data_IF_062253822239
#
_entry.id   IF_062253822239
#
_cell.length_a   1.000
_cell.length_b   1.000
_cell.length_c   1.000
_cell.angle_alpha   90.00
_cell.angle_beta   90.00
_cell.angle_gamma   90.00
#
_symmetry.space_group_name_H-M   'P 1'
#
loop_
_entity.id
_entity.type
_entity.pdbx_description
1 polymer ?
#
# COMPACT_ATOMS: atom_id res chain seq x y z
N UNK A 1 11.68 25.87 -52.15
CA UNK A 1 11.16 24.53 -52.03
C UNK A 1 10.69 24.88 -50.06
N UNK A 2 9.50 24.22 -49.72
CA UNK A 2 9.16 24.65 -48.58
C UNK A 2 9.43 23.08 -47.87
N UNK A 3 9.87 23.55 -46.74
CA UNK A 3 10.75 22.02 -45.72
C UNK A 3 9.71 21.80 -44.97
N UNK A 4 9.80 19.99 -45.30
CA UNK A 4 8.54 19.36 -45.43
C UNK A 4 8.37 19.33 -43.58
N UNK A 5 7.48 19.66 -43.00
CA UNK A 5 6.89 19.48 -41.83
C UNK A 5 7.47 17.99 -41.07
N UNK A 6 8.22 17.76 -41.03
CA UNK A 6 8.55 16.77 -40.40
C UNK A 6 8.09 16.05 -39.23
N UNK A 7 6.22 15.85 -38.98
CA UNK A 7 5.73 15.76 -37.84
C UNK A 7 6.05 13.99 -37.16
N UNK A 8 7.17 14.55 -36.54
CA UNK A 8 7.83 13.25 -35.71
C UNK A 8 6.11 13.05 -34.58
N UNK A 9 6.18 11.63 -34.95
CA UNK A 9 5.92 10.96 -33.64
C UNK A 9 5.94 10.62 -32.47
N UNK A 10 5.06 10.32 -31.47
CA UNK A 10 5.73 9.66 -30.18
C UNK A 10 6.13 8.63 -30.28
N UNK A 11 6.26 7.58 -31.38
CA UNK A 11 6.11 6.45 -31.82
C UNK A 11 7.81 5.99 -32.26
N UNK A 12 8.38 7.07 -32.41
CA UNK A 12 9.53 7.88 -33.32
C UNK A 12 10.55 8.05 -32.24
N UNK A 13 10.60 8.15 -31.10
CA UNK A 13 11.78 8.63 -30.17
C UNK A 13 12.46 7.07 -29.44
N UNK A 14 13.38 7.18 -29.17
CA UNK A 14 14.07 6.23 -28.59
C UNK A 14 12.80 4.91 -27.35
N UNK A 15 12.90 3.55 -27.22
CA UNK A 15 12.12 2.81 -26.38
C UNK A 15 11.79 3.31 -25.14
N UNK A 16 13.11 3.85 -25.02
CA UNK A 16 13.17 4.31 -23.50
C UNK A 16 13.02 5.35 -23.14
N UNK A 17 12.60 6.08 -23.85
CA UNK A 17 12.27 7.47 -23.67
C UNK A 17 10.87 7.49 -23.81
N UNK A 18 10.30 6.93 -24.51
CA UNK A 18 8.40 6.34 -24.57
C UNK A 18 8.67 5.53 -23.70
N UNK A 19 9.15 4.68 -22.78
CA UNK A 19 9.09 3.83 -21.77
C UNK A 19 8.34 5.14 -20.75
N UNK A 20 9.88 5.75 -20.14
CA UNK A 20 9.80 6.93 -19.22
C UNK A 20 8.62 7.88 -19.24
N UNK A 21 7.93 8.19 -20.56
CA UNK A 21 7.09 9.15 -20.35
C UNK A 21 5.90 7.99 -20.31
N UNK A 22 5.47 6.84 -21.29
CA UNK A 22 4.26 5.92 -20.36
C UNK A 22 4.23 5.92 -19.12
N UNK A 23 6.03 5.76 -18.03
CA UNK A 23 5.62 5.63 -16.62
C UNK A 23 5.43 6.49 -16.21
N UNK A 24 5.74 7.78 -16.47
CA UNK A 24 4.84 8.87 -15.73
C UNK A 24 3.22 9.00 -16.17
N UNK A 25 2.51 8.72 -17.26
CA UNK A 25 1.50 8.94 -17.48
C UNK A 25 0.89 8.06 -16.55
N UNK A 26 1.20 6.30 -16.47
CA UNK A 26 1.11 5.07 -15.87
C UNK A 26 0.77 5.73 -14.11
N UNK A 27 1.63 6.59 -14.03
CA UNK A 27 2.21 6.95 -12.19
C UNK A 27 1.34 8.06 -11.83
N UNK A 28 0.72 9.03 -12.91
CA UNK A 28 -0.23 9.68 -13.15
C UNK A 28 -1.62 9.24 -12.92
N UNK A 29 -1.88 8.35 -13.84
CA UNK A 29 -3.24 7.81 -14.02
C UNK A 29 -3.11 6.72 -14.97
N UNK A 30 -3.65 5.08 -14.19
CA UNK A 30 -3.70 4.31 -14.96
C UNK A 30 -4.72 4.25 -16.12
N UNK A 31 -5.76 5.12 -16.06
CA UNK A 31 -6.59 5.30 -16.79
C UNK A 31 -6.09 5.94 -18.18
N UNK A 32 -5.60 6.81 -17.94
CA UNK A 32 -4.60 8.02 -19.40
C UNK A 32 -4.01 6.82 -20.13
N UNK A 33 -3.16 5.85 -19.24
CA UNK A 33 -1.96 5.29 -19.88
C UNK A 33 -2.62 4.01 -20.55
N UNK A 34 -3.95 3.38 -20.07
CA UNK A 34 -5.05 2.28 -20.73
C UNK A 34 -5.67 3.17 -21.99
N UNK A 35 -5.76 4.38 -22.25
CA UNK A 35 -6.21 5.03 -23.03
C UNK A 35 -5.39 5.55 -24.19
N UNK A 36 -3.86 5.54 -23.92
CA UNK A 36 -2.49 6.04 -24.56
C UNK A 36 -2.42 4.23 -25.14
N UNK A 37 -2.60 3.02 -24.71
CA UNK A 37 -2.51 2.21 -24.98
C UNK A 37 -3.48 1.50 -26.35
N UNK A 38 -4.89 1.79 -25.81
CA UNK A 38 -5.53 1.39 -27.04
C UNK A 38 -6.16 2.44 -28.53
N UNK A 39 -4.98 3.75 -28.21
CA UNK A 39 -4.95 4.68 -29.53
C UNK A 39 -3.74 4.01 -30.17
N UNK A 40 -2.70 3.63 -30.14
CA UNK A 40 -1.76 2.88 -30.57
C UNK A 40 -1.16 1.42 -30.13
N UNK A 41 -0.89 0.57 -31.47
CA UNK A 41 -0.32 -0.66 -31.33
C UNK A 41 0.82 -0.43 -30.77
N UNK A 42 1.75 0.70 -31.25
CA UNK A 42 3.28 0.75 -30.94
C UNK A 42 3.38 1.23 -29.92
N UNK A 43 2.11 2.13 -29.17
CA UNK A 43 2.39 2.63 -27.84
C UNK A 43 1.92 1.63 -26.82
N UNK A 44 0.84 0.63 -27.10
CA UNK A 44 0.61 -0.18 -26.51
C UNK A 44 1.79 -1.25 -25.75
N UNK A 45 2.88 -1.66 -27.04
CA UNK A 45 3.87 -2.70 -27.03
C UNK A 45 5.14 -1.85 -25.81
N UNK A 46 5.31 -0.30 -26.23
CA UNK A 46 6.27 0.49 -25.44
C UNK A 46 5.44 0.53 -23.87
N UNK A 47 4.25 0.28 -24.00
CA UNK A 47 3.81 0.52 -21.97
C UNK A 47 3.42 -0.90 -21.52
N UNK A 48 4.29 -2.33 -22.40
CA UNK A 48 4.67 -3.23 -21.99
C UNK A 48 5.60 -3.47 -21.31
N UNK A 49 6.82 -2.29 -20.64
CA UNK A 49 7.60 -1.86 -20.19
C UNK A 49 7.41 -2.19 -18.42
N UNK A 50 8.86 -2.47 -18.01
CA UNK A 50 8.97 -2.78 -16.42
C UNK A 50 8.85 -1.54 -15.68
N UNK A 51 9.32 -0.49 -15.88
CA UNK A 51 9.41 0.46 -15.69
C UNK A 51 8.10 1.40 -15.45
N UNK A 52 6.80 0.97 -16.55
CA UNK A 52 5.81 1.75 -16.48
C UNK A 52 4.81 0.77 -15.79
N UNK A 53 5.23 -0.65 -15.47
CA UNK A 53 4.26 -0.98 -14.56
C UNK A 53 4.79 -1.21 -12.94
N UNK A 54 6.04 -0.48 -12.76
CA UNK A 54 6.48 -0.58 -11.15
C UNK A 54 6.15 0.98 -10.98
N UNK A 55 5.69 2.09 -11.59
CA UNK A 55 5.38 2.75 -11.78
C UNK A 55 3.81 3.60 -11.47
N UNK A 56 3.30 2.24 -11.76
CA UNK A 56 1.43 2.40 -12.55
C UNK A 56 0.66 2.84 -10.63
N UNK A 57 -0.29 3.69 -11.32
CA UNK A 57 -0.85 4.31 -9.66
C UNK A 57 -1.59 3.16 -9.70
N UNK A 58 -2.23 2.49 -8.81
CA UNK A 58 -3.22 1.50 -8.32
C UNK A 58 -3.69 2.38 -7.47
N UNK A 59 -4.03 3.36 -7.09
CA UNK A 59 -4.68 4.35 -5.58
C UNK A 59 -5.95 3.45 -5.76
N UNK A 60 -6.64 3.33 -6.60
CA UNK A 60 -8.11 3.16 -7.09
C UNK A 60 -8.66 1.69 -6.24
N UNK A 61 -7.78 1.10 -6.61
CA UNK A 61 -7.52 -0.56 -6.01
C UNK A 61 -6.94 -0.80 -4.87
N UNK A 62 -6.80 0.15 -4.32
CA UNK A 62 -5.64 0.06 -2.80
C UNK A 62 -7.20 0.11 -1.80
N UNK A 63 -7.75 1.01 -2.20
CA UNK A 63 -9.31 1.28 -1.24
C UNK A 63 -10.48 -0.19 -1.63
N UNK A 64 -10.24 -0.81 -2.27
CA UNK A 64 -10.48 -2.08 -2.95
C UNK A 64 -10.26 -3.24 -3.38
N UNK A 65 -9.13 -4.15 -2.06
CA UNK A 65 -8.31 -4.75 -2.36
C UNK A 65 -9.43 -6.01 -3.74
N UNK A 66 -10.26 -6.84 -2.93
CA UNK A 66 -11.28 -7.31 -3.54
C UNK A 66 -11.55 -7.44 -4.89
N UNK A 67 -11.79 -6.31 -5.22
CA UNK A 67 -11.78 -5.99 -6.95
C UNK A 67 -11.01 -6.76 -7.14
N UNK A 68 -9.78 -6.48 -7.11
CA UNK A 68 -8.43 -7.24 -7.71
C UNK A 68 -8.38 -8.66 -8.06
N UNK A 69 -8.89 -9.49 -7.07
CA UNK A 69 -9.23 -10.89 -7.19
C UNK A 69 -9.86 -11.77 -8.62
N UNK A 70 -10.90 -10.89 -9.14
CA UNK A 70 -11.45 -11.24 -10.70
C UNK A 70 -11.02 -10.12 -11.75
N UNK A 71 -11.57 -8.91 -11.40
CA UNK A 71 -11.23 -7.89 -12.49
C UNK A 71 -10.15 -7.27 -12.87
N UNK A 72 -8.82 -7.53 -11.92
CA UNK A 72 -7.90 -7.03 -12.45
C UNK A 72 -6.66 -8.18 -12.21
N UNK A 73 -7.04 -9.28 -12.46
CA UNK A 73 -5.90 -10.22 -12.18
C UNK A 73 -4.73 -10.16 -13.20
N UNK A 74 -4.65 -10.15 -14.81
CA UNK A 74 -3.35 -9.81 -15.43
C UNK A 74 -3.07 -8.34 -14.94
N UNK A 75 -3.64 -7.50 -14.24
CA UNK A 75 -2.90 -6.07 -13.94
C UNK A 75 -2.21 -6.54 -12.91
N UNK A 76 -2.70 -6.97 -12.01
CA UNK A 76 -1.98 -7.54 -10.12
C UNK A 76 -0.48 -8.22 -10.78
N UNK A 77 -0.66 -9.58 -11.73
CA UNK A 77 0.51 -9.81 -11.77
C UNK A 77 1.07 -9.09 -12.71
N UNK A 78 1.32 -8.68 -13.27
CA UNK A 78 2.14 -7.42 -14.16
C UNK A 78 2.89 -6.90 -13.13
N UNK A 79 1.97 -6.39 -12.32
CA UNK A 79 2.56 -4.98 -11.44
C UNK A 79 3.12 -5.57 -9.88
N UNK A 80 3.03 -6.73 -9.85
CA UNK A 80 3.88 -7.39 -8.80
C UNK A 80 5.22 -8.16 -9.35
N UNK A 81 5.15 -8.38 -9.96
CA UNK A 81 6.04 -9.35 -11.29
C UNK A 81 7.58 -8.24 -11.54
N UNK A 82 6.69 -6.37 -11.43
CA UNK A 82 7.52 -5.78 -11.71
C UNK A 82 7.64 -4.83 -10.24
N UNK A 83 7.33 -5.44 -8.94
CA UNK A 83 7.55 -4.85 -8.22
C UNK A 83 7.02 -3.60 -7.59
N UNK A 84 6.04 -3.37 -7.88
CA UNK A 84 4.88 -2.08 -7.74
C UNK A 84 4.20 -2.10 -6.09
N UNK A 85 4.56 -1.01 -5.65
CA UNK A 85 4.77 -1.21 -3.72
C UNK A 85 3.04 -1.12 -3.89
N UNK A 86 2.13 -0.46 -4.18
CA UNK A 86 0.95 -0.23 -3.88
C UNK A 86 0.09 -1.76 -4.40
N UNK A 87 0.51 -2.76 -5.68
CA UNK A 87 0.30 -3.74 -5.66
C UNK A 87 0.85 -4.86 -4.51
N UNK A 88 1.90 -5.06 -3.99
CA UNK A 88 2.47 -5.93 -2.85
C UNK A 88 1.66 -5.26 -1.98
N UNK A 89 1.35 -4.17 -1.58
CA UNK A 89 0.02 -3.80 -0.43
C UNK A 89 -1.22 -4.16 -0.48
N UNK A 90 -2.00 -4.50 -1.76
CA UNK A 90 -3.28 -4.99 -1.92
C UNK A 90 -3.32 -6.40 -1.57
N UNK A 91 -1.73 -7.13 -2.35
CA UNK A 91 -1.92 -8.80 -2.38
C UNK A 91 -1.36 -8.93 -1.09
N UNK A 92 -1.14 -8.32 0.05
CA UNK A 92 -0.30 -8.32 1.23
C UNK A 92 -1.73 -8.45 2.47
N UNK A 93 -3.43 -7.45 1.50
CA UNK A 93 -4.33 -7.52 2.28
C UNK A 93 -4.97 -8.63 1.87
N UNK A 94 -4.58 -9.01 0.78
CA UNK A 94 -5.81 -10.25 -0.03
C UNK A 94 -5.08 -11.75 0.79
N UNK A 95 -4.03 -11.57 0.55
CA UNK A 95 -3.31 -12.80 1.42
C UNK A 95 -3.51 -12.82 3.25
N UNK A 96 -3.42 -11.69 3.67
CA UNK A 96 -3.21 -11.87 5.27
C UNK A 96 -4.15 -11.98 5.81
N UNK A 97 -5.22 -11.41 5.31
CA UNK A 97 -7.02 -10.92 6.02
C UNK A 97 -7.78 -11.88 5.48
N UNK A 98 -7.80 -11.79 3.95
CA UNK A 98 -8.98 -12.38 3.17
C UNK A 98 -8.76 -14.27 3.30
N UNK A 99 -7.42 -14.36 3.03
CA UNK A 99 -7.33 -15.96 2.72
C UNK A 99 -6.47 -16.65 3.93
N UNK A 100 -6.17 -15.87 4.77
CA UNK A 100 -5.96 -16.03 6.16
C UNK A 100 -4.10 -16.74 5.81
N UNK A 101 -3.61 -16.19 4.81
CA UNK A 101 -2.22 -16.69 4.56
C UNK A 101 -0.92 -15.63 4.48
N UNK A 102 -1.30 -16.02 6.83
CA UNK A 102 -0.43 -15.03 7.23
C UNK A 102 1.18 -14.76 6.95
N UNK A 103 1.72 -15.50 6.35
CA UNK A 103 3.25 -15.33 5.81
C UNK A 103 3.42 -14.84 4.75
N UNK A 104 2.61 -15.29 3.77
CA UNK A 104 2.88 -14.70 2.43
C UNK A 104 2.16 -13.47 2.60
N UNK A 105 1.05 -13.15 3.06
CA UNK A 105 0.68 -11.73 3.15
C UNK A 105 1.05 -10.69 4.09
N UNK A 106 2.09 -11.46 5.21
CA UNK A 106 3.31 -10.68 5.88
C UNK A 106 4.64 -9.95 5.12
N UNK A 107 4.74 -11.12 4.46
CA UNK A 107 5.58 -10.55 3.01
C UNK A 107 5.54 -9.47 2.57
N UNK A 108 4.49 -9.71 1.35
CA UNK A 108 3.67 -8.81 0.97
C UNK A 108 3.88 -6.98 1.43
N UNK A 109 3.06 -7.11 3.23
CA UNK A 109 3.33 -5.90 3.21
C UNK A 109 4.53 -5.49 4.37
N UNK A 110 5.94 -6.47 4.48
CA UNK A 110 6.57 -5.63 4.73
C UNK A 110 7.64 -4.66 3.27
N UNK A 111 7.25 -5.82 2.06
CA UNK A 111 7.55 -5.18 0.91
C UNK A 111 7.38 -3.95 0.57
N UNK A 112 5.74 -3.73 0.72
CA UNK A 112 5.25 -2.07 0.59
C UNK A 112 6.24 -1.26 2.02
N UNK A 113 5.89 -2.03 2.63
CA UNK A 113 6.84 -1.11 3.81
C UNK A 113 7.88 -0.35 3.74
N UNK A 114 9.09 -1.47 3.21
CA UNK A 114 10.33 -1.22 3.26
C UNK A 114 10.23 0.03 1.19
N UNK A 115 9.00 -0.49 0.64
CA UNK A 115 9.30 0.62 0.12
C UNK A 115 8.52 2.22 0.25
N UNK A 116 8.53 2.15 1.27
CA UNK A 116 7.93 3.46 1.84
C UNK A 116 6.68 3.66 1.39
N UNK A 117 6.00 2.94 1.14
CA UNK A 117 4.11 3.26 1.12
C UNK A 117 3.56 3.34 2.48
N UNK A 118 3.30 4.41 3.05
CA UNK A 118 2.65 4.97 4.23
C UNK A 118 1.44 3.99 5.09
N UNK A 119 0.45 3.82 4.21
CA UNK A 119 -0.19 2.69 4.51
C UNK A 119 0.30 1.28 4.77
N UNK A 120 1.36 1.10 4.03
CA UNK A 120 2.07 -0.21 4.27
C UNK A 120 2.58 -0.35 5.53
N UNK A 121 3.56 0.60 5.97
CA UNK A 121 4.03 1.10 6.97
C UNK A 121 3.46 1.24 8.33
N UNK A 122 1.93 1.98 8.41
CA UNK A 122 1.62 1.33 9.23
C UNK A 122 0.89 0.45 9.72
N UNK A 123 0.20 -0.48 8.31
CA UNK A 123 -0.74 -1.88 8.50
C UNK A 123 0.71 -2.93 8.84
N UNK A 124 1.89 -2.92 8.43
CA UNK A 124 2.35 -3.55 8.91
C UNK A 124 2.90 -3.99 10.39
N UNK A 125 3.27 -2.29 11.02
CA UNK A 125 4.09 -2.20 11.67
C UNK A 125 2.90 -2.31 12.72
N UNK A 126 1.65 -2.16 12.28
CA UNK A 126 0.51 -2.42 13.86
C UNK A 126 0.57 -3.82 14.39
N UNK A 127 0.69 -4.56 12.56
CA UNK A 127 0.39 -6.29 12.49
C UNK A 127 1.66 -6.57 13.94
N UNK A 128 3.00 -6.29 13.43
CA UNK A 128 3.99 -6.43 14.18
C UNK A 128 4.27 -6.40 15.93
N UNK A 129 3.61 -5.22 16.11
CA UNK A 129 3.37 -4.58 17.30
C UNK A 129 2.26 -5.76 18.21
N UNK A 130 0.94 -5.78 17.37
CA UNK A 130 0.26 -6.72 18.05
C UNK A 130 0.53 -8.41 17.77
N UNK A 131 1.55 -8.82 17.42
CA UNK A 131 2.44 -10.06 17.31
C UNK A 131 3.08 -9.92 18.26
N UNK A 132 3.54 -9.22 19.32
CA UNK A 132 4.70 -9.03 19.94
C UNK A 132 5.61 -8.49 19.74
N UNK A 133 5.93 -8.50 18.35
CA UNK A 133 7.29 -7.85 17.51
C UNK A 133 7.87 -6.48 18.09
N UNK A 134 8.05 -6.21 18.76
CA UNK A 134 7.69 -4.77 19.61
C UNK A 134 9.06 -4.01 18.95
N UNK A 135 10.48 -4.04 18.53
CA UNK A 135 10.96 -3.55 17.95
C UNK A 135 10.97 -2.67 16.68
N UNK A 136 10.97 -3.87 15.80
CA UNK A 136 10.64 -3.49 14.53
C UNK A 136 9.39 -2.94 14.06
N UNK A 137 8.05 -3.23 15.02
CA UNK A 137 7.24 -2.65 14.62
C UNK A 137 6.93 -1.07 15.14
N UNK A 138 7.50 -0.50 16.31
CA UNK A 138 7.66 0.58 16.40
C UNK A 138 8.47 1.63 15.71
N UNK A 139 9.33 0.86 15.12
CA UNK A 139 10.49 1.37 14.20
C UNK A 139 9.70 1.74 13.08
N UNK A 140 9.13 1.34 12.26
CA UNK A 140 8.09 1.75 10.85
C UNK A 140 6.75 2.44 11.50
N UNK A 141 6.63 2.89 12.93
CA UNK A 141 5.14 3.65 13.20
C UNK A 141 6.24 5.22 13.53
N UNK A 142 7.53 4.85 14.11
CA UNK A 142 8.10 6.24 14.25
C UNK A 142 8.52 6.58 12.89
N UNK A 143 9.13 5.65 12.23
CA UNK A 143 9.08 6.29 10.87
C UNK A 143 7.86 7.57 9.69
N UNK A 144 6.55 7.35 10.83
CA UNK A 144 5.44 8.11 10.40
C UNK A 144 6.00 9.27 11.13
N UNK A 145 6.36 9.70 11.54
CA UNK A 145 6.44 10.78 12.84
C UNK A 145 5.41 10.98 13.72
N UNK A 146 5.25 10.16 14.04
CA UNK A 146 3.97 10.56 15.09
C UNK A 146 4.05 11.24 16.49
N UNK A 147 5.56 11.37 16.88
CA UNK A 147 5.93 12.10 18.13
C UNK A 147 5.86 13.60 17.65
N UNK A 148 6.33 13.95 16.74
CA UNK A 148 5.50 15.68 15.89
C UNK A 148 4.42 15.85 15.77
N UNK A 149 3.50 14.55 14.82
CA UNK A 149 2.18 14.56 14.67
C UNK A 149 1.54 13.44 14.32
N UNK A 150 0.52 13.44 14.62
CA UNK A 150 -0.33 11.90 14.56
C UNK A 150 -0.94 12.07 13.25
N UNK A 151 -0.95 13.03 12.83
CA UNK A 151 -2.22 13.29 11.55
C UNK A 151 -1.70 12.53 10.42
N UNK A 152 -0.26 12.32 9.94
CA UNK A 152 0.17 10.79 8.97
C UNK A 152 -0.29 9.44 9.37
N UNK A 153 -0.52 9.27 10.62
CA UNK A 153 -0.70 8.01 10.76
C UNK A 153 -2.08 8.11 10.90
N UNK A 154 -3.19 9.20 11.22
CA UNK A 154 -4.82 8.89 11.52
C UNK A 154 -4.96 9.04 9.72
N UNK A 155 -4.53 9.54 9.00
CA UNK A 155 -4.73 9.62 7.39
C UNK A 155 -4.95 7.92 6.77
N UNK A 156 -2.70 7.11 7.47
CA UNK A 156 -2.73 6.41 7.11
C UNK A 156 -3.93 5.04 7.52
N UNK A 157 -4.29 5.41 8.87
CA UNK A 157 -5.54 3.93 9.30
C UNK A 157 -6.72 4.37 9.23
N UNK A 158 -7.16 5.67 8.37
CA UNK A 158 -8.64 5.66 7.69
C UNK A 158 -8.36 5.33 6.25
N UNK A 159 -7.63 5.31 5.78
CA UNK A 159 -7.03 4.61 4.40
C UNK A 159 -6.88 3.28 4.56
N UNK A 160 -6.91 2.59 5.51
CA UNK A 160 -6.55 1.36 5.58
C UNK A 160 -7.63 0.75 6.06
N UNK A 161 -8.76 1.07 6.68
CA UNK A 161 -10.22 0.70 7.36
C UNK A 161 -10.85 0.96 5.65
N UNK A 162 -10.62 1.81 4.94
CA UNK A 162 -11.59 1.44 3.71
C UNK A 162 -10.96 0.50 2.53
N UNK A 163 -9.57 0.06 2.72
CA UNK A 163 -8.96 -0.71 2.07
C UNK A 163 -9.45 -2.35 2.87
N UNK A 164 -9.85 -2.30 4.05
CA UNK A 164 -10.37 -3.68 4.45
C UNK A 164 -11.78 -3.70 4.71
N UNK A 165 -12.43 -2.64 3.95
CA UNK A 165 -13.60 -2.81 3.69
C UNK A 165 -14.48 -3.70 3.40
N UNK A 166 -15.05 -4.85 3.93
CA UNK A 166 -15.93 -6.03 3.23
C UNK A 166 -14.87 -7.26 3.45
N UNK A 167 -13.66 -6.77 4.15
CA UNK A 167 -12.78 -8.35 4.34
C UNK A 167 -12.88 -8.75 5.60
N UNK A 168 -13.07 -9.75 5.94
CA UNK A 168 -13.49 -10.37 7.11
C UNK A 168 -12.12 -10.57 8.27
N UNK A 169 -11.90 -9.47 9.03
CA UNK A 169 -10.31 -9.81 9.93
C UNK A 169 -10.69 -10.11 11.08
N UNK A 170 -9.87 -11.49 11.03
CA UNK A 170 -9.86 -12.37 12.24
C UNK A 170 -8.95 -11.78 13.23
N UNK A 171 -9.43 -12.21 14.37
CA UNK A 171 -8.79 -11.49 15.78
C UNK A 171 -7.54 -12.97 16.37
N UNK A 172 -6.53 -12.59 15.55
CA UNK A 172 -5.72 -13.94 16.18
C UNK A 172 -5.60 -13.73 17.88
N UNK A 173 -5.09 -15.30 18.22
CA UNK A 173 -5.40 -15.14 20.23
C UNK A 173 -3.93 -14.61 20.21
N UNK A 174 -3.20 -14.72 19.42
CA UNK A 174 -1.76 -13.34 19.98
C UNK A 174 -1.89 -12.08 19.82
N UNK A 175 -2.84 -11.74 19.31
CA UNK A 175 -2.92 -10.02 19.75
C UNK A 175 -3.78 -10.08 20.87
N UNK A 176 -4.38 -10.77 21.66
CA UNK A 176 -4.82 -10.60 22.99
C UNK A 176 -4.08 -10.84 23.85
N UNK A 177 -2.86 -11.98 23.70
CA UNK A 177 -1.97 -11.36 24.78
C UNK A 177 -0.98 -10.35 24.84
N UNK A 178 -0.63 -10.10 23.38
CA UNK A 178 -0.02 -8.53 23.21
C UNK A 178 -0.54 -7.54 23.72
N UNK A 179 -1.81 -7.37 24.04
CA UNK A 179 -2.79 -6.29 24.48
C UNK A 179 -2.57 -6.54 26.21
N UNK A 180 -2.63 -7.58 26.71
CA UNK A 180 -2.58 -7.48 27.94
C UNK A 180 -1.16 -7.39 28.05
N UNK A 181 0.00 -7.82 27.91
CA UNK A 181 1.03 -7.46 28.30
C UNK A 181 1.81 -5.75 28.07
N UNK A 182 1.44 -5.68 26.91
CA UNK A 182 1.11 -3.76 26.84
C UNK A 182 0.71 -3.19 27.34
N UNK A 183 -0.21 -2.96 28.51
CA UNK A 183 -1.07 -2.68 28.85
C UNK A 183 -0.15 -1.27 29.86
N UNK A 184 -0.23 -0.25 29.42
CA UNK A 184 0.73 0.44 30.46
C UNK A 184 0.17 1.02 31.86
N UNK A 185 1.20 0.67 32.59
CA UNK A 185 1.20 1.14 33.55
C UNK A 185 0.98 2.27 34.65
N UNK A 186 0.89 3.26 33.61
CA UNK A 186 0.89 4.95 34.04
C UNK A 186 -0.45 5.00 33.87
N UNK A 187 -1.40 6.34 34.45
CA UNK A 187 -2.41 6.94 34.52
C UNK A 187 -2.56 7.63 33.54
N UNK A 188 -2.51 6.87 31.82
CA UNK A 188 -3.09 7.69 30.59
C UNK A 188 -4.79 7.24 31.03
N UNK A 189 -5.28 8.06 30.41
CA UNK A 189 -6.72 7.16 30.06
C UNK A 189 -7.24 6.62 28.77
N UNK A 190 -6.82 5.17 29.23
CA UNK A 190 -6.69 3.90 28.22
C UNK A 190 -7.90 4.02 27.13
N UNK A 191 -9.35 4.30 27.90
CA UNK A 191 -10.40 4.18 27.19
C UNK A 191 -10.62 5.41 26.34
N UNK A 192 -9.78 6.71 26.46
CA UNK A 192 -10.36 7.60 25.22
C UNK A 192 -8.71 7.43 24.19
N UNK A 193 -8.86 6.37 22.94
CA UNK A 193 -8.31 5.88 22.00
C UNK A 193 -7.72 7.44 21.10
N UNK A 194 -8.39 8.66 21.44
CA UNK A 194 -8.05 9.72 20.35
C UNK A 194 -6.79 10.34 20.90
N UNK A 195 -7.34 10.42 22.41
CA UNK A 195 -5.59 11.57 22.92
C UNK A 195 -4.43 10.34 23.19
N UNK A 196 -3.36 10.31 22.41
CA UNK A 196 -2.58 8.96 22.57
C UNK A 196 -0.71 10.29 23.15
N UNK A 197 -0.56 9.55 23.98
CA UNK A 197 0.86 10.49 24.77
C UNK A 197 1.78 9.49 24.08
N UNK A 198 2.79 9.54 24.72
CA UNK A 198 4.17 8.97 24.66
C UNK A 198 4.22 7.86 25.18
N UNK A 199 3.53 7.71 26.34
CA UNK A 199 3.90 6.38 27.18
C UNK A 199 2.15 5.09 26.74
N UNK A 200 1.28 5.89 25.97
CA UNK A 200 0.36 4.99 25.20
C UNK A 200 -0.08 4.57 23.85
N UNK A 201 1.31 5.24 23.35
CA UNK A 201 0.90 5.40 21.44
C UNK A 201 0.45 3.81 20.79
N UNK A 202 1.71 3.35 21.52
CA UNK A 202 1.66 1.94 20.78
C UNK A 202 0.72 1.24 21.25
N UNK A 203 0.50 0.80 22.13
CA UNK A 203 -0.59 0.18 22.93
C UNK A 203 -2.36 0.71 22.57
N UNK A 204 -2.54 1.97 22.28
CA UNK A 204 -3.71 2.41 21.37
C UNK A 204 -3.76 2.10 19.79
N UNK A 205 -2.68 2.00 19.70
CA UNK A 205 -2.36 1.37 18.10
C UNK A 205 -2.62 0.53 18.41
N UNK A 206 -2.87 -1.15 18.55
CA UNK A 206 -3.09 -2.15 19.00
C UNK A 206 -3.96 -2.50 19.27
N UNK A 207 -4.89 -1.56 19.90
CA UNK A 207 -5.85 -1.62 20.44
C UNK A 207 -7.55 -1.48 19.49
N UNK A 208 -6.90 -0.49 18.95
CA UNK A 208 -7.67 0.50 17.71
C UNK A 208 -7.62 -0.83 16.60
N UNK A 209 -6.55 -0.87 16.61
CA UNK A 209 -5.98 -2.25 15.24
C UNK A 209 -7.13 -3.68 15.67
N UNK A 210 -7.35 -4.38 16.84
CA UNK A 210 -7.64 -5.26 17.23
C UNK A 210 -9.33 -5.30 17.58
N UNK A 211 -9.79 -4.00 17.87
CA UNK A 211 -11.36 -3.85 18.49
C UNK A 211 -12.12 -2.58 17.49
N UNK A 212 -11.52 -2.12 16.52
CA UNK A 212 -12.01 -1.20 15.65
C UNK A 212 -11.64 -1.00 14.30
N UNK A 213 -11.38 -2.21 13.88
CA UNK A 213 -11.91 -2.62 12.80
C UNK A 213 -13.37 -2.92 12.17
#
# INVERSE_FOLDING_TARGET
MADKNTTITLSDLPEDIVGEILARVGSSSRRQLRHVMEASKALAKAANDKGVYKALNLRPLVFHPLATRYRYKDLMEKTLTNGNIEAHYIKGILEYFHKNNTITGLQHLKLAARGSYSEGMHLYGIILLSRGEMEEGKAYLDQLGWQHSKTRGDRCWRNIKKSLHGVRVLRLPAYRETIRVMKPTIMCNLNDLENRCHHCYYYKQIVKFVFVI
#
